data_IF_494288643504
#
_entry.id   IF_494288643504
#
_cell.length_a   1.000
_cell.length_b   1.000
_cell.length_c   1.000
_cell.angle_alpha   90.00
_cell.angle_beta   90.00
_cell.angle_gamma   90.00
#
_symmetry.space_group_name_H-M   'P 1'
#
loop_
_entity.id
_entity.type
_entity.pdbx_description
1 polymer ?
#
# COMPACT_ATOMS: atom_id res chain seq x y z
N UNK A 1 18.49 -5.15 3.91
CA UNK A 1 17.30 -4.70 3.76
C UNK A 1 16.65 -3.34 3.68
N UNK A 2 17.39 -1.96 4.01
CA UNK A 2 17.14 -0.58 4.35
C UNK A 2 16.96 0.35 3.25
N UNK A 3 17.04 -0.67 1.99
CA UNK A 3 17.62 0.10 0.80
C UNK A 3 15.91 -0.15 0.17
N UNK A 4 14.85 -0.90 0.66
CA UNK A 4 13.72 -1.29 0.03
C UNK A 4 12.48 -0.92 1.22
N UNK A 5 11.82 -0.04 1.05
CA UNK A 5 11.11 0.75 1.56
C UNK A 5 9.57 0.31 1.02
N UNK A 6 8.67 -0.35 2.00
CA UNK A 6 7.50 -0.91 1.68
C UNK A 6 6.32 0.22 2.38
N UNK A 7 5.56 0.16 1.16
CA UNK A 7 4.71 1.78 1.79
C UNK A 7 2.92 0.62 1.46
N UNK A 8 2.71 1.53 2.59
CA UNK A 8 0.74 1.09 2.47
C UNK A 8 -0.39 2.43 2.70
N UNK A 9 -1.45 2.60 2.34
CA UNK A 9 -2.13 3.55 2.92
C UNK A 9 -3.10 2.48 3.85
N UNK A 10 -3.76 3.16 4.90
CA UNK A 10 -4.60 2.28 5.71
C UNK A 10 -5.35 3.32 6.42
N UNK A 11 -5.93 2.53 7.27
CA UNK A 11 -7.12 3.33 7.97
C UNK A 11 -6.06 2.89 9.35
N UNK A 12 -7.15 3.72 10.70
CA UNK A 12 -6.14 3.77 11.98
C UNK A 12 -6.56 2.51 12.61
N UNK A 13 -7.46 2.06 12.39
CA UNK A 13 -7.67 0.22 12.95
C UNK A 13 -7.14 -0.61 12.00
N UNK A 14 -6.86 -0.38 10.60
CA UNK A 14 -5.72 -1.16 9.96
C UNK A 14 -4.43 -0.92 10.72
N UNK A 15 -4.31 0.08 10.61
CA UNK A 15 -2.53 0.26 10.59
C UNK A 15 -2.47 -0.22 12.40
N UNK A 16 -3.24 -0.52 13.08
CA UNK A 16 -3.41 -0.50 14.62
C UNK A 16 -3.05 -2.33 14.86
N UNK A 17 -3.52 -2.59 13.75
CA UNK A 17 -3.39 -4.27 13.59
C UNK A 17 -2.75 -4.55 13.40
N UNK A 18 -2.04 -4.16 11.58
CA UNK A 18 -1.51 -4.85 10.91
C UNK A 18 0.19 -4.23 10.83
N UNK A 19 0.49 -2.96 11.30
CA UNK A 19 2.02 -2.39 11.35
C UNK A 19 2.87 -3.45 12.29
N UNK A 20 1.86 -3.93 13.59
CA UNK A 20 2.90 -5.13 14.67
C UNK A 20 3.35 -6.17 13.81
N UNK A 21 2.36 -7.16 13.00
CA UNK A 21 2.51 -7.97 12.42
C UNK A 21 3.67 -7.73 11.09
N UNK A 22 3.66 -6.57 10.52
CA UNK A 22 4.46 -6.08 9.24
C UNK A 22 6.00 -5.53 9.86
N UNK A 23 5.93 -5.07 10.92
CA UNK A 23 7.21 -4.74 11.57
C UNK A 23 7.77 -6.40 12.25
N UNK A 24 7.51 -7.24 12.60
CA UNK A 24 7.27 -8.56 12.90
C UNK A 24 8.53 -9.22 12.02
N UNK A 25 7.62 -9.38 10.45
CA UNK A 25 7.95 -10.08 9.31
C UNK A 25 8.96 -9.19 8.26
N UNK A 26 9.01 -7.56 7.88
CA UNK A 26 9.55 -7.23 6.91
C UNK A 26 10.63 -6.22 7.77
N UNK A 27 11.65 -6.53 6.90
CA UNK A 27 13.01 -5.98 8.24
C UNK A 27 13.32 -4.72 7.41
N UNK A 28 13.04 -4.38 6.24
CA UNK A 28 13.06 -3.31 5.55
C UNK A 28 12.65 -2.28 6.07
N UNK A 29 12.45 -0.83 5.59
CA UNK A 29 11.80 0.27 5.92
C UNK A 29 10.05 0.19 5.59
N UNK A 30 9.32 1.22 6.03
CA UNK A 30 7.90 1.03 6.33
C UNK A 30 7.38 2.31 6.49
N UNK A 31 6.85 2.60 5.23
CA UNK A 31 5.96 3.67 5.38
C UNK A 31 4.35 3.84 5.51
N UNK A 32 3.41 3.65 6.04
CA UNK A 32 2.35 4.05 6.62
C UNK A 32 1.65 5.40 6.56
N UNK A 33 0.63 5.52 5.26
CA UNK A 33 -0.45 7.15 5.53
C UNK A 33 -1.74 6.26 5.27
N UNK A 34 -1.81 7.22 6.92
CA UNK A 34 -3.43 6.86 7.86
C UNK A 34 -4.15 7.92 7.82
N UNK A 35 -5.21 7.75 7.62
CA UNK A 35 -6.46 8.47 7.82
C UNK A 35 -6.73 8.73 9.25
N UNK A 36 -6.73 10.03 9.74
CA UNK A 36 -7.07 10.01 11.32
C UNK A 36 -7.79 11.56 11.35
N UNK A 37 -8.60 11.76 12.36
CA UNK A 37 -8.71 13.10 13.02
C UNK A 37 -7.96 14.07 14.02
N UNK A 38 -7.18 14.53 13.13
CA UNK A 38 -6.03 15.50 13.90
C UNK A 38 -6.67 16.86 14.27
N UNK A 39 -8.31 16.83 14.59
CA UNK A 39 -8.69 17.90 15.26
C UNK A 39 -8.11 17.51 16.62
N UNK A 40 -7.93 16.19 17.36
CA UNK A 40 -7.79 16.00 18.23
C UNK A 40 -6.87 15.32 18.17
N UNK A 41 -5.54 15.17 19.69
CA UNK A 41 -4.27 14.74 19.27
C UNK A 41 -4.25 13.21 19.64
N UNK A 42 -5.21 13.20 20.70
CA UNK A 42 -5.82 11.11 20.58
C UNK A 42 -4.88 10.52 20.00
N UNK A 43 -5.04 10.29 18.64
CA UNK A 43 -5.19 9.14 17.28
C UNK A 43 -3.19 9.52 17.35
N UNK A 44 -3.43 10.74 17.18
CA UNK A 44 -1.91 10.76 17.11
C UNK A 44 -0.66 10.13 17.95
N UNK A 45 -0.97 10.32 19.60
CA UNK A 45 0.06 10.47 20.26
C UNK A 45 -0.40 8.58 20.15
N UNK A 46 -1.22 8.15 20.48
CA UNK A 46 -1.13 6.63 20.50
C UNK A 46 -0.55 6.01 19.14
N UNK A 47 -0.69 6.56 18.20
CA UNK A 47 -0.13 5.67 16.92
C UNK A 47 1.64 6.14 17.05
N UNK A 48 2.04 7.28 17.67
CA UNK A 48 3.50 7.77 18.11
C UNK A 48 3.62 6.61 19.13
N UNK A 49 3.03 6.54 20.36
CA UNK A 49 3.29 5.46 21.30
C UNK A 49 2.73 3.99 20.64
N UNK A 50 2.15 3.75 20.14
CA UNK A 50 2.28 2.29 19.34
C UNK A 50 3.53 1.93 18.34
N UNK A 51 4.17 3.56 17.52
CA UNK A 51 5.13 3.18 16.99
C UNK A 51 6.77 2.53 17.00
N UNK A 52 6.86 3.49 18.82
CA UNK A 52 7.93 3.13 19.77
C UNK A 52 8.01 1.86 19.95
N UNK A 53 6.98 1.07 20.52
CA UNK A 53 6.76 -0.07 21.09
C UNK A 53 6.84 -0.89 20.18
N UNK A 54 6.63 -0.45 18.86
CA UNK A 54 6.91 -1.94 17.55
C UNK A 54 8.30 -2.98 17.59
N UNK A 55 8.43 -3.87 17.25
CA UNK A 55 9.45 -4.97 17.22
C UNK A 55 10.36 -4.32 16.05
N UNK A 56 11.97 -4.58 16.57
CA UNK A 56 12.87 -4.48 15.85
C UNK A 56 13.21 -3.09 15.87
N UNK A 57 14.21 -2.48 15.38
CA UNK A 57 14.46 -0.65 15.21
C UNK A 57 13.08 -0.15 14.91
N UNK A 58 12.81 0.89 15.67
CA UNK A 58 11.34 1.78 15.38
C UNK A 58 12.06 2.41 14.28
N UNK A 59 13.06 3.33 14.36
CA UNK A 59 13.44 3.83 13.45
C UNK A 59 13.85 3.68 11.81
N UNK A 60 12.90 2.43 11.48
CA UNK A 60 12.51 2.34 10.04
C UNK A 60 11.40 2.37 9.80
N UNK A 61 10.22 2.37 10.44
CA UNK A 61 8.64 2.76 10.23
C UNK A 61 8.93 4.14 10.44
N UNK A 62 7.68 4.94 9.63
CA UNK A 62 7.63 5.87 8.96
C UNK A 62 5.59 6.03 9.15
N UNK A 63 4.66 6.51 10.09
CA UNK A 63 3.56 6.38 10.07
C UNK A 63 3.16 7.86 9.57
N UNK A 64 2.25 8.38 8.46
CA UNK A 64 1.83 9.77 8.44
C UNK A 64 0.53 9.62 8.45
N UNK A 65 0.19 10.50 9.17
CA UNK A 65 -1.43 10.60 9.54
C UNK A 65 -1.65 12.06 8.83
N UNK A 66 -3.21 11.53 8.28
CA UNK A 66 -4.10 12.41 7.25
C UNK A 66 -5.22 13.05 8.02
N UNK A 67 -5.28 14.26 7.58
CA UNK A 67 -6.91 14.73 8.19
C UNK A 67 -8.20 14.40 7.70
N UNK A 68 -8.51 13.53 8.29
CA UNK A 68 -10.02 13.20 7.37
C UNK A 68 -10.70 14.51 7.26
N UNK A 69 -10.87 14.80 5.57
CA UNK A 69 -11.32 15.73 5.24
C UNK A 69 -13.19 15.30 4.45
N UNK A 70 -14.14 16.45 4.92
CA UNK A 70 -15.04 16.08 4.57
C UNK A 70 -15.23 15.42 3.24
N UNK A 71 -14.77 15.33 2.25
CA UNK A 71 -14.48 14.93 1.04
C UNK A 71 -14.01 13.62 1.06
N UNK A 72 -13.46 12.90 2.45
CA UNK A 72 -13.55 11.49 1.89
C UNK A 72 -14.45 10.83 2.90
N UNK A 73 -15.41 11.37 3.48
CA UNK A 73 -16.30 10.87 3.98
C UNK A 73 -17.09 9.42 3.98
N UNK A 74 -17.17 9.62 2.40
CA UNK A 74 -17.63 7.91 1.66
C UNK A 74 -16.47 7.95 0.87
N UNK A 75 -15.65 8.21 0.28
CA UNK A 75 -14.79 7.86 -0.76
C UNK A 75 -13.11 7.87 -0.23
N UNK A 76 -12.46 6.50 0.61
CA UNK A 76 -11.19 6.97 1.21
C UNK A 76 -10.27 6.57 0.02
N UNK A 77 -9.41 7.92 0.30
CA UNK A 77 -8.70 8.49 -0.70
C UNK A 77 -7.19 7.24 -1.05
N UNK A 78 -7.50 6.11 -1.09
CA UNK A 78 -6.48 5.39 -1.21
C UNK A 78 -4.95 5.34 -1.63
N UNK A 79 -5.16 6.10 -2.76
CA UNK A 79 -4.21 6.74 -3.89
C UNK A 79 -3.57 7.68 -3.43
N UNK A 80 -3.97 8.43 -2.89
CA UNK A 80 -3.59 9.84 -2.58
C UNK A 80 -2.30 9.37 -1.04
N UNK A 81 -2.88 8.56 -0.38
CA UNK A 81 -2.86 7.88 0.74
C UNK A 81 -0.95 6.87 0.14
N UNK A 82 -1.35 6.65 -0.78
CA UNK A 82 -0.03 5.31 -1.42
C UNK A 82 0.97 6.71 -2.31
N UNK A 83 1.16 7.61 -2.70
CA UNK A 83 1.67 8.45 -2.95
C UNK A 83 2.02 9.20 -2.00
N UNK A 84 1.78 10.03 -1.01
CA UNK A 84 2.27 10.13 0.56
C UNK A 84 2.79 9.21 1.49
N UNK A 85 2.66 8.29 1.57
CA UNK A 85 4.05 6.83 1.71
C UNK A 85 4.66 6.76 1.12
N UNK A 86 4.64 6.63 -0.45
CA UNK A 86 5.70 6.38 -1.26
C UNK A 86 6.59 7.54 -0.73
N UNK A 87 6.62 8.46 -0.46
CA UNK A 87 7.09 9.82 -0.54
C UNK A 87 8.09 9.90 0.31
N UNK A 88 7.09 9.29 1.63
CA UNK A 88 8.15 9.43 2.60
C UNK A 88 9.25 7.94 2.87
N UNK A 89 8.77 6.83 2.14
CA UNK A 89 10.04 6.15 1.90
C UNK A 89 11.46 7.17 1.21
N UNK A 90 10.91 7.49 0.51
CA UNK A 90 12.28 8.06 -0.26
C UNK A 90 12.41 9.42 1.17
N UNK A 91 11.99 10.69 1.44
CA UNK A 91 12.53 11.45 2.31
C UNK A 91 12.54 11.42 3.68
N UNK A 92 12.10 10.35 4.06
CA UNK A 92 12.06 10.02 5.40
C UNK A 92 13.04 9.01 5.90
N UNK A 93 12.74 7.99 4.67
CA UNK A 93 13.64 6.36 5.27
C UNK A 93 14.69 6.38 4.36
N UNK A 94 15.09 7.29 3.22
CA UNK A 94 16.41 7.51 2.65
C UNK A 94 16.35 5.82 1.62
N UNK A 95 15.07 5.48 1.19
CA UNK A 95 14.95 4.03 0.31
C UNK A 95 15.07 4.36 -1.48
N UNK A 96 15.85 3.79 -2.22
CA UNK A 96 16.17 3.50 -3.60
C UNK A 96 15.53 2.87 -4.38
N UNK A 97 14.57 1.74 -3.44
CA UNK A 97 13.26 0.94 -3.97
C UNK A 97 12.19 0.77 -3.17
N UNK A 98 11.25 1.02 -4.00
CA UNK A 98 9.61 1.24 -3.20
C UNK A 98 8.73 0.06 -3.71
N UNK A 99 8.47 -0.69 -2.47
CA UNK A 99 7.47 -1.85 -2.70
C UNK A 99 5.99 -1.13 -2.66
N UNK A 100 5.33 -1.04 -3.08
CA UNK A 100 3.82 -0.90 -3.20
C UNK A 100 3.04 -2.12 -2.69
N UNK A 101 2.19 -1.45 -1.70
CA UNK A 101 1.92 -2.60 -0.62
C UNK A 101 0.25 -2.09 -0.21
N UNK A 102 -0.61 -3.61 0.49
CA UNK A 102 -1.45 -3.45 1.42
C UNK A 102 -1.29 -4.05 2.51
N UNK A 103 -2.08 -2.80 3.67
CA UNK A 103 -1.99 -3.12 4.80
C UNK A 103 -2.55 -4.50 5.36
N UNK A 104 -3.14 -5.34 4.80
CA UNK A 104 -3.81 -6.87 5.30
C UNK A 104 -2.61 -7.88 4.43
N UNK A 105 -1.66 -7.18 3.78
CA UNK A 105 -0.46 -8.59 3.37
C UNK A 105 0.08 -8.61 4.46
N UNK A 106 1.35 -9.12 4.46
CA UNK A 106 2.74 -9.12 4.79
C UNK A 106 3.85 -9.95 3.89
N UNK A 107 5.14 -9.59 3.88
CA UNK A 107 5.71 -9.71 2.86
C UNK A 107 7.19 -10.55 3.90
N UNK A 108 7.09 -11.79 3.37
CA UNK A 108 7.91 -12.93 3.34
C UNK A 108 9.44 -13.09 2.46
N UNK A 109 10.67 -13.11 2.76
CA UNK A 109 12.24 -12.98 2.68
C UNK A 109 12.21 -14.68 2.20
N UNK A 110 13.11 -14.64 1.43
CA UNK A 110 13.90 -15.89 1.30
C UNK A 110 14.46 -15.99 2.68
N UNK A 111 14.99 -17.76 2.79
CA UNK A 111 15.84 -17.31 4.30
C UNK A 111 17.35 -16.48 4.21
N UNK A 112 17.94 -17.17 2.60
CA UNK A 112 18.93 -16.19 1.98
C UNK A 112 18.37 -14.82 1.86
N UNK A 113 18.18 -14.06 2.99
CA UNK A 113 17.98 -12.25 2.24
C UNK A 113 18.75 -11.70 1.31
N UNK A 114 20.27 -11.95 1.03
CA UNK A 114 21.17 -11.62 -0.27
C UNK A 114 19.93 -12.16 -1.39
N UNK A 115 19.54 -13.19 -1.68
CA UNK A 115 19.27 -13.91 -2.96
C UNK A 115 18.41 -12.92 -3.24
N UNK A 116 17.11 -12.37 -2.59
CA UNK A 116 16.25 -11.55 -3.12
C UNK A 116 16.73 -10.20 -3.14
N UNK A 117 17.78 -9.49 -1.96
CA UNK A 117 18.60 -7.98 -2.67
C UNK A 117 18.94 -8.06 -3.57
N UNK A 118 19.79 -9.47 -4.13
CA UNK A 118 20.92 -9.99 -5.55
C UNK A 118 19.45 -9.28 -6.90
N UNK A 119 18.06 -10.55 -6.59
CA UNK A 119 16.76 -10.00 -7.74
C UNK A 119 16.95 -8.39 -7.75
N UNK A 120 16.87 -7.42 -6.99
CA UNK A 120 16.37 -6.49 -6.55
C UNK A 120 17.49 -5.79 -7.51
N UNK A 121 18.64 -6.01 -7.04
CA UNK A 121 19.48 -4.90 -7.86
C UNK A 121 19.96 -5.50 -9.29
N UNK A 122 19.54 -7.05 -9.24
CA UNK A 122 20.18 -7.19 -10.83
C UNK A 122 19.07 -6.78 -11.72
N UNK A 123 17.20 -7.15 -11.34
CA UNK A 123 16.29 -6.54 -12.11
C UNK A 123 16.42 -5.25 -12.73
N UNK A 124 16.48 -4.22 -11.24
CA UNK A 124 15.95 -2.81 -11.03
C UNK A 124 16.98 -1.87 -11.36
N UNK A 125 18.56 -2.19 -10.94
CA UNK A 125 19.50 -1.69 -11.29
C UNK A 125 19.64 -1.20 -13.15
N UNK A 126 20.72 0.25 -12.95
CA UNK A 126 20.94 0.45 -13.98
C UNK A 126 21.47 0.04 -15.23
N UNK A 127 21.32 -0.72 -15.69
CA UNK A 127 22.61 -1.65 -16.77
C UNK A 127 22.70 -0.31 -18.04
N UNK A 128 24.25 -0.15 -17.86
CA UNK A 128 24.60 0.87 -19.40
C UNK A 128 24.04 0.73 -20.46
N UNK A 129 23.15 1.61 -21.41
CA UNK A 129 22.26 1.81 -22.63
C UNK A 129 21.57 0.99 -22.33
N UNK A 130 20.85 0.53 -21.41
CA UNK A 130 19.58 -0.17 -21.36
C UNK A 130 18.46 1.28 -20.79
N UNK A 131 17.16 1.07 -22.14
CA UNK A 131 16.16 1.94 -22.16
C UNK A 131 14.98 1.05 -21.19
N UNK A 132 15.14 0.16 -21.06
CA UNK A 132 14.16 -0.50 -20.10
C UNK A 132 14.24 -0.12 -18.60
N UNK A 133 12.61 0.19 -18.64
CA UNK A 133 12.28 -0.02 -17.27
C UNK A 133 11.89 -1.31 -16.73
N UNK A 134 12.40 -1.29 -15.44
CA UNK A 134 11.72 -2.24 -14.84
C UNK A 134 10.65 -2.57 -13.27
N UNK A 135 9.54 -3.95 -13.14
CA UNK A 135 9.71 -3.65 -11.43
C UNK A 135 9.97 -5.02 -11.53
N UNK A 136 9.95 -5.31 -10.17
CA UNK A 136 10.16 -6.81 -9.73
C UNK A 136 8.88 -7.16 -9.02
N UNK A 137 8.02 -7.86 -9.50
CA UNK A 137 6.95 -8.62 -9.09
C UNK A 137 7.31 -9.68 -7.71
N UNK A 138 6.82 -9.16 -6.73
CA UNK A 138 6.50 -10.16 -5.55
C UNK A 138 4.96 -10.85 -5.31
N UNK A 139 5.10 -12.00 -5.65
CA UNK A 139 3.88 -12.51 -5.79
C UNK A 139 2.67 -13.10 -4.78
N UNK A 140 1.73 -13.00 -4.80
CA UNK A 140 0.54 -12.56 -3.49
C UNK A 140 0.22 -13.97 -3.39
N UNK A 141 -0.28 -14.57 -2.15
CA UNK A 141 -0.75 -15.49 -1.74
C UNK A 141 -2.21 -15.32 -0.87
N UNK A 142 -3.15 -16.14 -0.72
CA UNK A 142 -4.23 -15.78 0.44
C UNK A 142 -3.75 -17.09 1.16
N UNK A 143 -4.55 -17.31 2.97
CA UNK A 143 -4.94 -18.01 3.36
C UNK A 143 -6.06 -18.11 3.55
N UNK A 144 -6.36 -19.84 3.69
CA UNK A 144 -7.87 -20.11 4.02
C UNK A 144 -8.15 -19.18 5.51
N UNK A 145 -9.86 -18.09 4.83
CA UNK A 145 -10.12 -17.53 6.05
C UNK A 145 -10.43 -18.19 7.40
N UNK A 146 -10.91 -19.05 7.84
CA UNK A 146 -10.42 -19.78 9.29
C UNK A 146 -9.72 -19.73 9.30
N UNK A 147 -8.32 -20.70 9.00
CA UNK A 147 -7.41 -20.97 9.54
C UNK A 147 -6.79 -19.66 9.53
N UNK A 148 -6.45 -18.33 8.89
CA UNK A 148 -5.79 -17.38 8.71
C UNK A 148 -6.32 -16.24 10.10
N UNK A 149 -7.56 -16.33 10.49
CA UNK A 149 -7.53 -16.05 11.92
C UNK A 149 -7.43 -16.67 13.12
N UNK A 150 -6.97 -17.92 12.83
CA UNK A 150 -6.50 -18.76 14.37
C UNK A 150 -5.12 -18.62 14.67
N UNK A 151 -4.61 -18.95 13.01
CA UNK A 151 -3.02 -17.90 12.88
C UNK A 151 -2.75 -16.77 13.47
N UNK A 152 -3.66 -15.83 13.12
CA UNK A 152 -3.76 -14.54 13.44
C UNK A 152 -3.33 -14.22 14.90
N UNK A 153 -4.71 -14.65 15.49
CA UNK A 153 -4.93 -14.33 17.12
C UNK A 153 -3.96 -15.18 18.19
N UNK A 154 -3.05 -16.25 17.31
CA UNK A 154 -1.72 -16.75 18.38
C UNK A 154 -0.79 -15.90 18.36
N UNK A 155 -0.62 -15.53 16.93
CA UNK A 155 0.41 -14.22 16.64
C UNK A 155 0.43 -13.00 17.89
N UNK A 156 -0.98 -12.42 17.25
CA UNK A 156 -1.02 -11.28 18.03
C UNK A 156 -0.85 -11.59 19.55
N UNK A 157 -1.71 -12.42 19.71
CA UNK A 157 -1.43 -13.13 21.67
C UNK A 157 0.56 -13.02 21.93
N UNK A 158 1.10 -13.61 20.92
CA UNK A 158 2.63 -13.45 21.54
C UNK A 158 3.13 -12.40 21.28
N UNK A 159 2.75 -11.38 20.10
CA UNK A 159 3.36 -9.74 19.82
C UNK A 159 2.82 -9.27 21.20
N UNK A 160 1.23 -9.35 21.83
CA UNK A 160 1.14 -8.61 23.17
C UNK A 160 1.94 -9.20 23.88
N UNK A 161 1.80 -10.37 23.96
CA UNK A 161 2.53 -10.87 25.68
C UNK A 161 3.85 -10.17 25.65
N UNK A 162 4.93 -10.08 24.25
CA UNK A 162 6.17 -9.62 24.24
C UNK A 162 5.97 -7.97 24.40
N UNK A 163 5.09 -7.28 24.07
CA UNK A 163 5.38 -5.85 24.32
C UNK A 163 5.08 -5.29 25.61
N UNK A 164 4.06 -6.49 26.66
CA UNK A 164 3.48 -6.23 27.59
C UNK A 164 5.75 -6.33 28.71
N UNK A 165 6.05 -7.35 28.31
CA UNK A 165 7.49 -7.72 28.93
C UNK A 165 8.16 -6.91 28.83
N UNK A 166 8.23 -6.18 27.39
CA UNK A 166 9.20 -4.97 27.52
C UNK A 166 8.97 -4.17 28.05
N UNK A 167 7.14 -3.48 28.24
CA UNK A 167 7.44 -2.33 28.77
C UNK A 167 7.02 -2.67 30.59
N UNK A 168 7.26 -3.73 30.76
CA UNK A 168 7.38 -4.25 32.26
C UNK A 168 9.29 -4.53 32.63
N UNK A 169 9.94 -4.82 31.38
CA UNK A 169 11.64 -4.49 31.80
C UNK A 169 12.05 -2.32 31.57
N UNK A 170 11.61 -2.21 31.20
CA UNK A 170 11.79 -0.20 30.85
C UNK A 170 11.53 0.44 31.91
N UNK A 171 10.49 -0.53 32.94
CA UNK A 171 10.10 0.13 34.22
C UNK A 171 10.91 -0.70 34.88
N UNK A 172 11.57 -1.74 34.99
CA UNK A 172 12.76 -2.14 35.99
C UNK A 172 14.44 -1.22 35.31
N UNK A 173 14.56 -1.05 34.42
CA UNK A 173 15.58 -0.70 34.27
C UNK A 173 16.03 1.23 34.04
N UNK A 174 14.52 1.88 33.93
CA UNK A 174 15.12 3.29 33.85
C UNK A 174 15.34 3.90 35.49
N UNK A 175 16.06 4.44 35.94
CA UNK A 175 16.62 5.68 36.48
C UNK A 175 15.46 6.94 36.02
N UNK A 176 14.88 7.96 36.41
CA UNK A 176 14.13 8.97 35.66
C UNK A 176 14.98 8.83 34.10
N UNK A 177 13.61 8.83 32.63
CA UNK A 177 13.93 9.74 31.85
C UNK A 177 12.88 10.57 32.04
N UNK A 178 13.76 11.88 31.84
CA UNK A 178 12.93 13.28 31.99
C UNK A 178 12.33 13.81 30.72
N UNK A 179 12.08 12.37 30.03
CA UNK A 179 10.59 13.10 29.16
C UNK A 179 9.24 13.34 29.84
N UNK A 180 9.28 14.77 29.95
CA UNK A 180 8.36 15.64 30.39
C UNK A 180 6.78 14.65 29.97
N UNK A 181 6.08 14.45 30.37
CA UNK A 181 5.12 13.23 30.16
C UNK A 181 4.36 14.22 29.15
N UNK A 182 3.61 13.46 28.27
CA UNK A 182 2.93 13.98 26.87
C UNK A 182 1.61 14.89 28.11
N UNK A 183 1.01 14.27 29.04
CA UNK A 183 0.12 14.97 30.22
C UNK A 183 0.68 16.49 30.56
N UNK A 184 2.25 16.43 31.21
CA UNK A 184 2.76 17.60 31.34
C UNK A 184 2.64 18.59 30.40
N UNK A 185 3.40 18.41 29.27
CA UNK A 185 3.45 19.30 28.12
C UNK A 185 1.66 19.92 27.78
N UNK A 186 1.29 18.96 27.51
CA UNK A 186 -0.55 19.58 27.60
C UNK A 186 -0.66 20.11 28.74
N UNK A 187 -0.48 19.72 30.05
CA UNK A 187 -1.03 20.81 31.23
C UNK A 187 -0.08 22.15 31.30
N UNK A 188 1.41 22.31 30.63
CA UNK A 188 2.17 23.10 30.90
C UNK A 188 1.89 23.99 30.07
N UNK A 189 1.13 23.58 28.90
CA UNK A 189 0.32 24.40 27.81
C UNK A 189 -1.34 24.77 28.28
N UNK A 190 -1.80 24.12 29.07
CA UNK A 190 -2.95 24.43 29.88
C UNK A 190 -2.92 25.61 30.74
N UNK A 191 -2.08 25.58 31.44
CA UNK A 191 -1.84 26.28 33.13
C UNK A 191 -1.39 27.59 32.31
N UNK A 192 -0.64 27.58 31.19
CA UNK A 192 -0.47 29.14 30.78
C UNK A 192 -1.47 29.90 30.22
N UNK A 193 -3.16 29.45 30.00
CA UNK A 193 -4.05 30.27 29.85
C UNK A 193 -4.68 29.94 28.60
N UNK A 194 -4.31 29.17 27.76
CA UNK A 194 -4.44 29.42 26.16
C UNK A 194 -5.41 28.79 25.87
N UNK A 195 -5.89 27.33 26.79
CA UNK A 195 -6.43 26.45 26.16
C UNK A 195 -8.00 26.99 25.14
N UNK A 196 -8.18 28.05 24.97
CA UNK A 196 -9.46 28.92 24.27
C UNK A 196 -8.65 29.03 22.89
N UNK A 197 -7.51 28.78 22.60
CA UNK A 197 -6.62 28.99 21.29
C UNK A 197 -5.49 28.40 20.89
N UNK A 198 -5.51 27.06 21.33
CA UNK A 198 -4.54 26.16 21.03
C UNK A 198 -4.79 25.03 19.69
N UNK A 199 -4.64 25.65 18.61
CA UNK A 199 -4.49 25.39 17.08
C UNK A 199 -3.75 23.63 17.20
N UNK A 200 -4.35 22.52 16.66
CA UNK A 200 -3.63 21.22 17.17
C UNK A 200 -2.41 21.25 16.33
N UNK A 201 -2.29 21.92 15.13
CA UNK A 201 -1.52 22.03 14.60
C UNK A 201 -0.25 22.83 15.20
N UNK A 202 -0.03 23.86 15.92
CA UNK A 202 0.63 24.45 17.19
C UNK A 202 1.26 23.25 18.53
N UNK A 203 0.32 22.52 18.38
CA UNK A 203 0.79 20.72 19.58
C UNK A 203 1.59 20.25 19.17
N UNK A 204 1.37 20.01 17.35
CA UNK A 204 1.97 18.79 16.68
C UNK A 204 3.44 19.51 16.64
N UNK A 205 3.79 20.83 16.19
CA UNK A 205 4.92 21.59 15.94
C UNK A 205 6.07 22.21 16.74
N UNK A 206 4.96 21.28 18.62
CA UNK A 206 5.78 21.79 19.83
C UNK A 206 6.28 20.56 20.23
N UNK A 207 5.51 19.36 19.69
CA UNK A 207 6.27 17.80 19.86
C UNK A 207 6.99 17.46 18.61
N UNK A 208 7.21 18.03 17.63
CA UNK A 208 7.78 18.08 16.70
C UNK A 208 9.37 18.58 17.88
N UNK A 209 9.12 19.68 17.93
CA UNK A 209 10.48 20.43 18.96
C UNK A 209 11.25 19.72 20.06
N UNK A 210 10.08 19.20 20.57
CA UNK A 210 10.11 18.37 22.15
C UNK A 210 11.26 17.32 21.34
N UNK A 211 10.67 16.51 20.20
CA UNK A 211 11.32 15.33 20.08
C UNK A 211 12.85 15.25 19.33
N UNK A 212 13.04 16.68 18.79
CA UNK A 212 13.75 16.77 17.83
C UNK A 212 15.31 16.07 18.21
N UNK A 213 15.86 16.35 19.39
CA UNK A 213 16.84 15.93 20.58
C UNK A 213 16.74 14.48 20.82
N UNK A 214 15.65 14.05 20.85
CA UNK A 214 15.47 12.67 21.39
C UNK A 214 16.26 11.22 20.73
N UNK A 215 16.87 10.51 21.38
CA UNK A 215 17.59 8.86 20.78
C UNK A 215 16.73 8.29 21.05
N UNK A 216 16.56 7.51 19.02
CA UNK A 216 15.53 6.30 19.44
C UNK A 216 16.57 5.00 19.75
N UNK A 217 16.05 4.31 20.40
CA UNK A 217 17.04 3.09 20.62
C UNK A 217 16.97 2.08 19.07
N UNK A 218 18.03 1.79 18.84
CA UNK A 218 18.14 1.14 17.47
C UNK A 218 18.40 -0.50 17.59
N UNK A 219 18.44 -1.00 18.98
CA UNK A 219 19.12 -2.10 19.54
C UNK A 219 18.33 -3.32 19.02
N UNK A 220 16.88 -3.31 18.94
CA UNK A 220 16.21 -4.40 18.83
C UNK A 220 16.20 -5.11 17.89
N UNK A 221 16.68 -6.40 17.82
CA UNK A 221 16.52 -7.37 16.68
C UNK A 221 15.02 -7.64 16.31
N UNK A 222 14.27 -7.42 14.97
CA UNK A 222 13.48 -8.22 14.82
C UNK A 222 12.96 -9.41 15.07
N UNK A 223 11.66 -10.02 15.71
CA UNK A 223 11.29 -11.36 15.31
C UNK A 223 11.49 -11.72 13.99
N UNK A 224 12.22 -13.34 13.86
CA UNK A 224 11.53 -14.19 13.21
C UNK A 224 10.60 -15.11 13.65
N UNK A 225 9.50 -14.82 13.05
CA UNK A 225 8.34 -16.10 13.45
C UNK A 225 8.64 -17.18 12.73
N UNK A 226 8.44 -18.03 12.76
CA UNK A 226 8.67 -19.49 12.02
C UNK A 226 7.43 -19.79 11.73
N UNK A 227 6.50 -18.72 10.37
CA UNK A 227 5.62 -18.96 10.25
C UNK A 227 5.23 -20.18 9.35
N UNK A 228 3.68 -21.07 9.38
CA UNK A 228 3.33 -21.90 8.32
C UNK A 228 3.71 -21.96 6.96
N UNK A 229 3.60 -19.96 6.87
CA UNK A 229 3.72 -19.71 5.54
C UNK A 229 4.89 -18.86 5.08
N UNK A 230 5.61 -18.81 6.26
CA UNK A 230 6.93 -17.70 6.14
C UNK A 230 8.12 -18.17 5.41
N UNK A 231 8.44 -19.79 4.39
CA UNK A 231 9.37 -20.02 3.31
C UNK A 231 8.27 -20.47 2.22
N UNK A 232 8.98 -20.20 1.11
CA UNK A 232 8.12 -21.05 0.05
C UNK A 232 7.98 -22.41 0.35
N UNK A 233 9.06 -23.36 0.73
CA UNK A 233 8.86 -24.48 0.91
C UNK A 233 7.91 -25.20 1.93
N UNK A 234 7.33 -24.27 2.81
CA UNK A 234 6.72 -24.52 3.68
C UNK A 234 4.87 -23.59 3.09
N UNK A 235 5.00 -22.67 2.47
CA UNK A 235 3.86 -22.42 1.69
C UNK A 235 3.50 -23.37 0.53
N UNK A 236 3.95 -23.98 -0.16
CA UNK A 236 3.83 -25.14 -0.90
C UNK A 236 3.06 -26.50 -0.27
N UNK A 237 3.49 -26.76 0.77
CA UNK A 237 2.66 -27.70 1.49
C UNK A 237 1.16 -27.28 1.92
N UNK A 238 1.08 -26.13 2.02
CA UNK A 238 -0.18 -25.04 2.46
C UNK A 238 -1.03 -25.73 1.06
N UNK A 239 -0.58 -25.10 0.10
CA UNK A 239 -1.16 -25.15 -0.93
C UNK A 239 -1.74 -26.50 -1.65
N UNK A 240 -0.50 -27.04 -1.72
CA UNK A 240 -0.55 -28.32 -2.43
C UNK A 240 -0.69 -29.63 -1.64
N UNK A 241 -0.42 -30.01 -0.40
CA UNK A 241 -1.31 -30.98 0.20
C UNK A 241 -2.25 -30.53 1.18
N UNK A 242 -2.21 -29.20 1.69
CA UNK A 242 -3.55 -28.92 2.81
C UNK A 242 -4.49 -28.36 2.00
N UNK A 243 -4.49 -27.57 1.05
CA UNK A 243 -5.08 -26.93 0.72
C UNK A 243 -6.13 -25.46 1.80
N UNK A 244 -4.99 -25.52 2.71
CA UNK A 244 -5.34 -23.94 3.35
C UNK A 244 -4.22 -22.47 2.68
N UNK A 245 -4.11 -22.38 1.61
CA UNK A 245 -3.19 -21.28 1.16
C UNK A 245 -3.62 -21.81 -0.37
N UNK A 246 -3.77 -20.40 -1.95
CA UNK A 246 -3.72 -20.39 -2.86
C UNK A 246 -2.92 -19.18 -3.24
N UNK A 247 -2.58 -18.92 -4.45
CA UNK A 247 -2.77 -17.45 -4.91
C UNK A 247 -3.46 -16.96 -4.80
N UNK A 248 -3.48 -15.62 -4.56
CA UNK A 248 -4.33 -14.58 -4.29
C UNK A 248 -5.00 -14.15 -5.31
N UNK A 249 -6.40 -14.64 -4.84
CA UNK A 249 -7.75 -14.41 -5.51
C UNK A 249 -7.80 -14.66 -6.65
N UNK A 250 -6.97 -16.12 -7.29
CA UNK A 250 -7.04 -16.85 -8.55
C UNK A 250 -7.91 -17.73 -8.59
N UNK A 251 -8.98 -18.20 -7.58
CA UNK A 251 -10.33 -18.34 -7.97
C UNK A 251 -11.56 -17.47 -8.39
N UNK A 252 -11.24 -16.67 -7.86
CA UNK A 252 -12.43 -15.32 -7.92
C UNK A 252 -12.04 -14.67 -9.22
N UNK A 253 -11.07 -14.05 -9.40
CA UNK A 253 -10.38 -12.94 -10.25
C UNK A 253 -9.27 -13.65 -10.98
N UNK A 254 -9.09 -14.61 -11.85
CA UNK A 254 -8.11 -15.35 -12.66
C UNK A 254 -7.43 -14.22 -13.20
N UNK A 255 -8.15 -13.31 -14.03
CA UNK A 255 -7.12 -12.37 -14.93
C UNK A 255 -6.25 -11.54 -14.63
N UNK A 256 -6.59 -11.05 -13.32
CA UNK A 256 -5.91 -10.27 -12.45
C UNK A 256 -4.39 -10.88 -11.91
N UNK A 257 -4.69 -12.24 -11.68
CA UNK A 257 -3.06 -12.60 -10.90
C UNK A 257 -2.74 -14.05 -11.46
N UNK A 258 -3.38 -14.53 -12.49
CA UNK A 258 -2.91 -16.11 -12.92
C UNK A 258 -1.70 -15.24 -14.35
N UNK A 259 -1.27 -13.74 -14.91
CA UNK A 259 -0.06 -13.65 -15.41
C UNK A 259 1.19 -13.91 -14.65
N UNK A 260 0.76 -14.02 -13.22
CA UNK A 260 2.13 -14.16 -12.17
C UNK A 260 2.48 -15.73 -12.33
N UNK A 261 1.68 -16.47 -12.76
CA UNK A 261 2.75 -17.91 -13.11
C UNK A 261 2.91 -18.78 -11.81
N UNK A 262 1.85 -18.70 -11.03
CA UNK A 262 2.27 -19.37 -9.30
C UNK A 262 2.71 -21.29 -9.68
N UNK A 263 2.74 -21.59 -10.83
CA UNK A 263 3.25 -23.18 -11.26
C UNK A 263 4.49 -22.85 -11.41
N UNK A 264 5.00 -21.65 -12.25
CA UNK A 264 6.74 -21.37 -12.37
C UNK A 264 7.34 -21.05 -10.78
N UNK A 265 6.63 -20.02 -10.09
CA UNK A 265 7.33 -19.36 -9.11
C UNK A 265 7.52 -21.11 -7.96
N UNK A 266 6.38 -22.23 -8.13
CA UNK A 266 6.75 -23.36 -6.95
C UNK A 266 7.92 -24.23 -7.77
N UNK A 267 8.05 -24.21 -9.22
CA UNK A 267 8.60 -25.39 -9.80
C UNK A 267 9.86 -25.17 -10.79
N UNK A 268 10.13 -24.07 -10.51
CA UNK A 268 11.78 -23.29 -10.67
C UNK A 268 12.86 -23.44 -10.06
N UNK A 269 14.41 -24.31 -9.95
CA UNK A 269 15.22 -23.79 -8.64
C UNK A 269 15.14 -22.25 -8.99
N UNK A 270 16.12 -21.83 -7.53
CA UNK A 270 16.04 -20.72 -6.55
C UNK A 270 17.60 -20.07 -6.87
N UNK A 271 18.61 -20.94 -7.42
CA UNK A 271 19.72 -20.51 -7.62
C UNK A 271 20.35 -19.48 -8.83
N UNK A 272 20.79 -18.67 -9.10
CA UNK A 272 21.73 -18.07 -10.08
C UNK A 272 21.17 -17.18 -10.96
N UNK A 273 21.70 -17.08 -12.11
CA UNK A 273 20.17 -16.03 -12.97
C UNK A 273 18.97 -16.60 -13.05
N UNK A 274 18.75 -17.90 -13.26
CA UNK A 274 16.84 -17.99 -12.88
C UNK A 274 16.22 -17.48 -11.69
N UNK A 275 16.69 -16.82 -10.96
CA UNK A 275 15.93 -16.77 -9.51
C UNK A 275 14.67 -15.62 -9.91
N UNK A 276 14.43 -15.31 -10.93
CA UNK A 276 13.38 -14.33 -11.47
C UNK A 276 12.62 -14.49 -13.06
N UNK A 277 11.79 -14.69 -13.27
CA UNK A 277 11.18 -14.44 -14.50
C UNK A 277 10.22 -13.55 -15.21
N UNK A 278 10.43 -13.40 -16.33
CA UNK A 278 9.33 -12.54 -16.94
C UNK A 278 7.85 -12.64 -16.91
N UNK A 279 7.02 -11.89 -17.07
CA UNK A 279 5.41 -12.35 -16.96
C UNK A 279 5.59 -12.37 -18.28
N UNK A 280 4.92 -13.77 -18.72
CA UNK A 280 5.51 -14.47 -20.10
C UNK A 280 3.64 -14.06 -21.13
N UNK A 281 3.65 -12.70 -21.48
CA UNK A 281 2.67 -12.31 -22.18
C UNK A 281 2.94 -11.33 -23.32
N UNK A 282 2.89 -11.11 -24.76
CA UNK A 282 3.59 -10.71 -25.44
C UNK A 282 2.81 -9.35 -25.64
N UNK A 283 1.64 -8.82 -24.72
CA UNK A 283 0.90 -7.62 -24.58
C UNK A 283 0.75 -7.46 -22.96
N UNK A 284 0.95 -6.33 -22.30
CA UNK A 284 0.56 -6.07 -21.04
C UNK A 284 -1.15 -6.87 -20.82
N UNK A 285 -1.00 -7.79 -19.50
CA UNK A 285 -2.54 -7.89 -19.28
C UNK A 285 -3.44 -7.43 -18.48
N UNK A 286 -4.97 -7.19 -19.44
CA UNK A 286 -5.60 -6.65 -19.03
C UNK A 286 -6.04 -6.93 -17.35
N UNK A 287 -6.15 -6.00 -16.55
CA UNK A 287 -6.53 -6.05 -15.07
C UNK A 287 -5.20 -6.42 -13.83
N UNK A 288 -4.06 -6.90 -14.88
CA UNK A 288 -2.97 -7.27 -14.27
C UNK A 288 -2.69 -6.35 -12.88
N UNK A 289 -2.78 -7.30 -11.53
CA UNK A 289 -2.83 -6.83 -9.97
C UNK A 289 -2.17 -7.31 -9.41
N UNK A 290 -0.38 -7.44 -9.76
CA UNK A 290 0.61 -7.88 -8.75
C UNK A 290 0.92 -6.68 -7.90
N UNK A 291 1.94 -7.04 -7.08
CA UNK A 291 2.91 -6.04 -5.82
C UNK A 291 4.16 -6.50 -6.12
N UNK A 292 4.31 -4.94 -6.29
CA UNK A 292 5.34 -4.42 -7.39
C UNK A 292 6.72 -3.88 -6.45
N UNK A 293 8.10 -4.09 -6.41
CA UNK A 293 8.93 -3.26 -6.47
C UNK A 293 9.36 -2.60 -7.71
N UNK A 294 9.59 -1.15 -7.77
CA UNK A 294 10.35 -0.14 -8.44
C UNK A 294 11.34 0.20 -7.60
N UNK A 295 12.43 1.20 -8.62
CA UNK A 295 13.11 1.97 -8.38
C UNK A 295 12.59 3.14 -7.85
N UNK A 296 13.08 3.98 -6.78
CA UNK A 296 12.14 5.24 -6.06
C UNK A 296 12.50 6.32 -7.21
N UNK A 297 12.94 6.86 -7.44
CA UNK A 297 13.68 7.51 -8.56
C UNK A 297 12.73 7.34 -10.27
N UNK A 298 12.15 5.88 -10.04
CA UNK A 298 11.40 5.69 -11.40
C UNK A 298 10.04 5.53 -11.19
N UNK A 299 9.78 5.88 -9.55
CA UNK A 299 8.18 5.37 -9.76
C UNK A 299 7.38 6.10 -9.86
N UNK A 300 6.10 5.78 -10.81
CA UNK A 300 4.96 7.07 -11.06
C UNK A 300 4.20 6.89 -9.68
N UNK A 301 3.58 8.30 -9.50
CA UNK A 301 2.60 8.09 -8.43
C UNK A 301 1.42 7.47 -9.29
N UNK A 302 0.54 7.35 -8.40
CA UNK A 302 -0.96 6.64 -8.14
C UNK A 302 -1.42 7.59 -9.14
N UNK A 303 -3.07 7.49 -9.71
CA UNK A 303 -3.70 8.46 -10.16
C UNK A 303 -5.11 8.31 -9.33
N UNK A 304 -4.86 9.86 -8.50
CA UNK A 304 -5.42 10.28 -7.18
C UNK A 304 -6.82 10.02 -7.43
N UNK A 305 -7.61 10.03 -8.94
CA UNK A 305 -8.64 10.11 -9.61
C UNK A 305 -9.62 8.69 -8.92
N UNK A 306 -8.60 7.40 -9.11
CA UNK A 306 -9.45 6.76 -8.02
C UNK A 306 -9.65 6.10 -6.59
N UNK A 307 -10.41 6.09 -5.82
CA UNK A 307 -10.47 6.40 -4.74
C UNK A 307 -11.43 4.82 -4.13
N UNK A 308 -11.53 4.70 -3.11
CA UNK A 308 -12.00 3.57 -2.87
C UNK A 308 -11.16 2.11 -3.26
N UNK A 309 -11.70 0.89 -3.19
CA UNK A 309 -11.54 -0.08 -3.43
C UNK A 309 -12.10 -0.22 -5.24
N UNK A 310 -11.04 -0.96 -6.24
CA UNK A 310 -11.41 -1.57 -7.24
C UNK A 310 -10.92 -0.83 -8.33
N UNK A 311 -10.13 -1.60 -9.02
CA UNK A 311 -9.45 -0.40 -10.48
C UNK A 311 -7.57 0.11 -9.76
N UNK A 312 -7.53 0.43 -8.41
CA UNK A 312 -6.48 1.49 -8.25
C UNK A 312 -4.94 1.08 -8.80
N UNK A 313 -5.07 0.11 -8.04
CA UNK A 313 -3.63 -0.99 -8.28
C UNK A 313 -3.80 -1.40 -9.43
N UNK A 314 -4.41 -1.82 -10.63
CA UNK A 314 -4.71 -2.26 -12.04
C UNK A 314 -4.47 -0.81 -12.52
N UNK A 315 -4.84 0.14 -12.29
CA UNK A 315 -4.22 1.35 -13.41
C UNK A 315 -2.75 2.04 -12.97
N UNK A 316 -2.77 1.81 -11.83
CA UNK A 316 -1.06 2.05 -11.32
C UNK A 316 -0.08 1.56 -12.42
N UNK A 317 0.06 -0.02 -12.23
CA UNK A 317 0.26 -0.90 -13.13
C UNK A 317 0.21 -1.25 -14.93
N UNK A 318 -1.08 -0.58 -15.15
CA UNK A 318 -1.24 -0.19 -16.76
C UNK A 318 -0.40 0.81 -16.54
N UNK A 319 -0.37 1.84 -16.13
CA UNK A 319 0.76 3.41 -16.38
C UNK A 319 1.84 2.81 -16.73
N UNK A 320 2.73 2.08 -15.28
CA UNK A 320 3.99 1.48 -14.97
C UNK A 320 4.10 0.63 -16.83
N UNK A 321 3.01 0.04 -17.30
CA UNK A 321 3.15 -0.74 -18.79
C UNK A 321 3.27 0.27 -20.03
N UNK A 322 2.44 1.19 -19.76
CA UNK A 322 2.67 2.28 -20.39
C UNK A 322 3.87 3.12 -20.77
N UNK A 323 4.22 3.33 -19.89
CA UNK A 323 5.61 4.21 -19.41
C UNK A 323 7.57 3.32 -19.95
N UNK A 324 6.33 1.71 -20.38
CA UNK A 324 7.91 0.95 -20.89
C UNK A 324 8.22 0.06 -19.50
N UNK A 325 7.44 -0.29 -18.57
CA UNK A 325 7.83 -1.43 -17.83
C UNK A 325 7.57 -2.55 -18.28
N UNK A 326 8.84 -4.02 -17.80
CA UNK A 326 8.45 -4.70 -17.81
C UNK A 326 8.37 -5.44 -16.54
N UNK A 327 7.37 -6.59 -16.17
CA UNK A 327 7.18 -7.19 -14.82
C UNK A 327 8.32 -8.44 -14.57
N UNK A 328 9.17 -8.90 -13.73
CA UNK A 328 9.71 -9.79 -13.49
C UNK A 328 9.24 -10.30 -12.21
N UNK A 329 8.85 -11.41 -11.81
CA UNK A 329 8.51 -12.16 -10.30
C UNK A 329 10.07 -12.65 -10.14
N UNK A 330 9.91 -12.64 -8.60
CA UNK A 330 10.74 -12.67 -7.70
C UNK A 330 10.57 -14.24 -7.49
N UNK A 331 11.76 -14.82 -7.34
CA UNK A 331 11.44 -16.27 -6.54
C UNK A 331 11.84 -16.49 -4.88
N UNK A 332 12.63 -15.21 -4.39
CA UNK A 332 13.17 -14.95 -3.63
C UNK A 332 12.27 -14.61 -2.09
N UNK A 333 11.01 -13.72 -2.97
CA UNK A 333 9.98 -13.12 -1.77
C UNK A 333 8.57 -13.47 -2.33
N UNK A 334 7.61 -13.56 -1.00
CA UNK A 334 6.15 -13.65 -1.42
C UNK A 334 5.36 -12.77 -0.39
N UNK A 335 4.42 -12.39 -0.44
CA UNK A 335 3.04 -11.87 0.06
C UNK A 335 2.00 -12.90 0.28
N UNK A 336 1.31 -12.56 1.88
CA UNK A 336 0.22 -13.35 1.76
C UNK A 336 -0.86 -12.29 2.60
N UNK A 337 -2.14 -12.39 2.11
CA UNK A 337 -3.06 -11.84 2.48
C UNK A 337 -3.36 -12.80 4.13
N UNK A 338 -3.28 -11.83 5.11
CA UNK A 338 -3.35 -12.87 6.21
C UNK A 338 -4.81 -12.28 7.13
N UNK A 339 -5.03 -10.85 6.54
CA UNK A 339 -6.40 -10.50 7.19
C UNK A 339 -7.69 -10.97 5.75
N UNK A 340 -8.02 -12.15 6.32
CA UNK A 340 -9.29 -12.27 5.16
C UNK A 340 -10.38 -12.26 6.08
N UNK A 341 -10.96 -11.26 5.62
CA UNK A 341 -12.28 -11.00 5.94
C UNK A 341 -13.36 -11.21 4.75
N UNK A 342 -14.17 -12.38 5.79
CA UNK A 342 -15.23 -12.55 5.14
C UNK A 342 -16.74 -11.57 4.72
N UNK A 343 -15.82 -10.37 4.07
CA UNK A 343 -16.67 -9.43 3.05
C UNK A 343 -16.84 -9.57 1.68
N UNK A 344 -18.02 -9.26 1.56
CA UNK A 344 -18.60 -9.24 -0.07
C UNK A 344 -18.27 -7.79 -0.45
N UNK A 345 -17.78 -7.82 -1.30
CA UNK A 345 -17.71 -6.55 -2.18
C UNK A 345 -18.78 -5.07 -1.85
N UNK A 346 -20.10 -6.27 -2.50
CA UNK A 346 -21.04 -5.24 -2.13
C UNK A 346 -21.81 -4.42 -0.64
N UNK A 347 -21.19 -5.15 0.79
CA UNK A 347 -21.98 -4.55 1.74
C UNK A 347 -21.27 -2.90 2.17
N UNK A 348 -20.36 -3.07 1.40
CA UNK A 348 -19.63 -1.06 1.32
C UNK A 348 -20.04 -0.56 0.66
N UNK A 349 -20.95 -1.18 -0.39
CA UNK A 349 -21.60 0.26 -1.43
C UNK A 349 -23.06 0.20 -0.47
N UNK A 350 -22.87 1.20 -0.02
CA UNK A 350 -24.52 1.83 0.53
C UNK A 350 -24.96 3.16 0.28
N UNK A 351 -26.23 3.55 0.46
CA UNK A 351 -26.34 4.64 -0.16
C UNK A 351 -26.82 4.54 -1.50
N UNK A 352 -26.69 6.08 -1.89
CA UNK A 352 -27.57 6.75 -3.25
C UNK A 352 -26.84 5.86 -4.24
N UNK A 353 -25.22 5.69 -4.26
CA UNK A 353 -24.95 5.21 -5.39
C UNK A 353 -25.09 3.98 -5.72
N UNK A 354 -25.51 3.60 -5.10
CA UNK A 354 -25.23 1.65 -5.25
C UNK A 354 -26.99 1.50 -5.89
N UNK A 355 -27.84 2.72 -5.10
CA UNK A 355 -29.50 2.75 -5.81
C UNK A 355 -28.81 3.11 -7.14
N UNK A 356 -27.88 4.28 -7.25
CA UNK A 356 -27.89 4.88 -8.92
C UNK A 356 -27.48 3.18 -10.05
N UNK A 357 -26.11 2.97 -9.59
CA UNK A 357 -25.59 2.26 -10.12
C UNK A 357 -26.94 0.62 -10.35
N UNK A 358 -27.91 0.55 -9.61
CA UNK A 358 -28.96 -0.36 -9.62
C UNK A 358 -29.94 -0.29 -10.95
N UNK A 359 -30.30 1.29 -11.04
CA UNK A 359 -30.93 1.65 -11.78
C UNK A 359 -30.74 1.36 -13.06
N UNK A 360 -29.65 2.12 -13.19
CA UNK A 360 -29.09 2.27 -14.89
C UNK A 360 -29.52 0.94 -15.55
N UNK A 361 -29.55 1.23 -16.61
CA UNK A 361 -30.42 0.37 -17.79
C UNK A 361 -28.88 -0.42 -18.59
N UNK A 362 -27.73 0.26 -18.33
CA UNK A 362 -26.59 -0.44 -18.67
C UNK A 362 -25.86 -0.83 -17.42
N UNK A 363 -26.24 -1.31 -16.32
CA UNK A 363 -25.90 -1.84 -15.05
C UNK A 363 -25.77 -3.28 -15.24
N UNK A 364 -24.45 -3.50 -14.98
CA UNK A 364 -23.61 -5.08 -15.34
C UNK A 364 -24.63 -6.09 -13.64
N UNK A 365 -24.87 -6.90 -13.74
CA UNK A 365 -25.54 -7.98 -12.73
C UNK A 365 -23.91 -8.08 -12.22
N UNK A 366 -22.69 -8.02 -12.43
CA UNK A 366 -21.39 -8.35 -12.27
C UNK A 366 -21.07 -7.34 -11.10
N UNK A 367 -21.22 -7.38 -9.93
CA UNK A 367 -20.95 -6.55 -9.03
C UNK A 367 -19.43 -7.09 -8.16
N UNK A 368 -18.30 -7.57 -9.13
CA UNK A 368 -17.09 -7.73 -8.37
C UNK A 368 -16.35 -6.80 -7.88
N UNK A 369 -15.77 -6.62 -6.45
CA UNK A 369 -15.21 -5.20 -6.27
C UNK A 369 -14.29 -4.49 -7.09
N UNK A 370 -13.38 -5.26 -8.63
CA UNK A 370 -12.72 -4.91 -9.48
C UNK A 370 -13.48 -3.61 -9.95
N UNK A 371 -14.66 -3.71 -9.94
CA UNK A 371 -15.74 -2.77 -10.74
C UNK A 371 -15.93 -1.46 -9.84
N UNK A 372 -15.67 -1.12 -8.98
CA UNK A 372 -16.09 0.36 -8.32
C UNK A 372 -15.70 1.20 -8.91
N UNK A 373 -13.97 0.79 -9.45
CA UNK A 373 -13.35 2.05 -10.19
C UNK A 373 -13.39 2.30 -11.69
N UNK A 374 -14.59 1.36 -12.53
CA UNK A 374 -14.98 1.61 -13.75
C UNK A 374 -15.11 2.59 -14.38
N UNK A 375 -15.76 3.37 -13.29
CA UNK A 375 -16.16 4.83 -13.85
C UNK A 375 -14.79 6.41 -14.35
N UNK A 376 -13.66 5.61 -13.45
CA UNK A 376 -12.75 6.21 -13.73
C UNK A 376 -11.92 5.92 -14.95
N UNK A 377 -12.32 4.53 -15.58
CA UNK A 377 -11.29 3.74 -16.77
C UNK A 377 -11.55 4.33 -17.85
N UNK A 378 -12.71 4.88 -18.62
CA UNK A 378 -12.52 5.55 -19.71
C UNK A 378 -12.00 6.76 -20.25
N UNK A 379 -11.82 7.88 -18.69
CA UNK A 379 -10.71 8.85 -18.53
C UNK A 379 -9.28 8.37 -18.39
N UNK A 380 -9.57 7.69 -17.80
CA UNK A 380 -7.57 6.93 -17.92
C UNK A 380 -7.33 6.42 -19.02
N UNK A 381 -7.75 5.43 -19.39
CA UNK A 381 -7.72 5.00 -21.05
C UNK A 381 -7.20 6.10 -22.13
N UNK A 382 -8.11 6.44 -22.41
CA UNK A 382 -8.01 8.71 -22.64
C UNK A 382 -6.60 9.15 -22.43
N UNK A 383 -6.38 8.74 -21.41
CA UNK A 383 -5.28 9.68 -21.41
C UNK A 383 -3.82 8.83 -21.27
N UNK A 384 -4.19 7.73 -21.10
CA UNK A 384 -3.13 6.59 -21.79
C UNK A 384 -2.44 7.00 -22.95
N UNK A 385 -3.52 6.59 -23.76
CA UNK A 385 -3.46 6.65 -24.85
C UNK A 385 -2.63 8.14 -25.60
N UNK A 386 -3.61 9.04 -24.98
CA UNK A 386 -3.08 10.38 -25.49
C UNK A 386 -1.32 10.77 -25.01
N UNK A 387 -1.12 10.34 -23.78
CA UNK A 387 -0.11 10.67 -22.94
C UNK A 387 1.51 9.62 -23.10
N UNK A 388 1.08 8.31 -23.46
CA UNK A 388 1.85 7.34 -23.79
C UNK A 388 1.60 6.91 -25.35
N UNK A 389 0.73 7.14 -26.07
CA UNK A 389 0.51 5.77 -26.92
C UNK A 389 0.14 4.62 -26.88
N UNK A 390 -0.37 3.93 -25.67
CA UNK A 390 -0.85 3.11 -25.22
C UNK A 390 -2.44 3.39 -25.27
N UNK A 391 -2.72 1.69 -26.01
CA UNK A 391 -3.91 1.54 -26.43
C UNK A 391 -4.66 0.10 -25.87
N UNK A 392 -6.10 -0.14 -26.41
CA UNK A 392 -6.36 -1.52 -26.37
C UNK A 392 -5.48 -2.63 -27.17
N UNK A 393 -4.87 -2.69 -28.23
CA UNK A 393 -4.50 -2.84 -28.78
C UNK A 393 -3.03 -3.85 -28.09
N UNK A 394 -2.29 -2.85 -26.76
CA UNK A 394 -1.11 -2.95 -26.40
C UNK A 394 -1.76 -3.90 -25.01
N UNK A 395 -3.18 -4.13 -24.69
CA UNK A 395 -3.48 -5.18 -23.85
C UNK A 395 -4.14 -6.34 -24.33
N UNK A 396 -3.88 -7.46 -23.09
CA UNK A 396 -4.21 -9.10 -23.55
C UNK A 396 -5.91 -8.84 -23.08
N UNK A 397 -6.68 -9.91 -23.51
CA UNK A 397 -7.63 -9.38 -22.82
C UNK A 397 -8.19 -11.26 -22.61
N UNK A 398 -8.31 -11.78 -21.43
CA UNK A 398 -8.68 -13.15 -21.06
C UNK A 398 -7.80 -14.30 -21.16
N UNK A 399 -6.50 -13.87 -21.25
CA UNK A 399 -5.24 -15.25 -21.51
C UNK A 399 -5.47 -16.18 -22.38
N UNK A 400 -6.01 -15.64 -23.15
CA UNK A 400 -6.07 -16.50 -24.43
C UNK A 400 -5.17 -15.05 -25.82
N UNK A 401 -4.54 -15.69 -26.38
CA UNK A 401 -4.16 -14.67 -27.11
C UNK A 401 -4.96 -14.36 -28.63
N UNK A 402 -4.53 -13.23 -28.48
CA UNK A 402 -5.77 -12.16 -29.41
C UNK A 402 -7.38 -11.96 -29.00
N UNK A 403 -7.53 -12.23 -27.59
CA UNK A 403 -9.22 -12.30 -27.17
C UNK A 403 -9.81 -10.43 -27.77
N UNK A 404 -10.73 -10.32 -28.16
CA UNK A 404 -11.22 -8.88 -28.42
C UNK A 404 -11.98 -8.12 -27.01
N UNK A 405 -11.18 -6.94 -26.75
CA UNK A 405 -11.57 -6.36 -25.65
C UNK A 405 -13.37 -6.65 -25.45
N UNK A 406 -13.87 -6.65 -23.97
CA UNK A 406 -14.98 -6.55 -23.78
C UNK A 406 -16.09 -6.22 -24.07
N UNK A 407 -17.05 -6.35 -24.56
CA UNK A 407 -18.20 -5.80 -25.15
C UNK A 407 -18.50 -4.30 -24.24
N UNK A 408 -18.69 -4.77 -22.84
CA UNK A 408 -18.94 -3.79 -21.72
C UNK A 408 -17.95 -2.59 -21.32
N UNK A 409 -16.49 -2.83 -22.43
CA UNK A 409 -15.54 -1.91 -21.59
C UNK A 409 -15.91 -1.26 -23.33
N UNK A 410 -15.75 -1.29 -23.94
CA UNK A 410 -16.13 -0.94 -25.68
C UNK A 410 -17.35 0.28 -25.67
N UNK A 411 -18.46 -0.26 -25.02
CA UNK A 411 -19.56 0.10 -24.59
C UNK A 411 -19.43 1.61 -23.58
N UNK A 412 -18.85 1.54 -22.84
CA UNK A 412 -18.90 2.52 -21.83
C UNK A 412 -17.25 3.56 -22.58
N UNK A 413 -16.41 3.33 -23.24
CA UNK A 413 -15.77 3.56 -23.94
C UNK A 413 -15.96 4.77 -25.16
N UNK A 414 -17.51 4.71 -25.49
CA UNK A 414 -18.04 5.08 -26.46
C UNK A 414 -18.88 6.73 -25.90
N UNK A 415 -19.19 6.64 -24.42
CA UNK A 415 -19.62 8.03 -24.16
C UNK A 415 -19.58 7.74 -22.57
N UNK A 416 -19.25 9.12 -22.50
CA UNK A 416 -18.71 9.25 -20.52
C UNK A 416 -20.28 8.98 -20.20
N UNK A 417 -21.49 9.39 -20.58
CA UNK A 417 -22.88 9.05 -20.18
C UNK A 417 -23.28 7.39 -19.66
N UNK A 418 -22.45 6.71 -20.77
CA UNK A 418 -22.39 5.62 -20.15
C UNK A 418 -21.93 4.76 -18.80
N UNK A 419 -21.32 5.68 -18.29
CA UNK A 419 -20.85 5.55 -17.08
C UNK A 419 -21.75 5.10 -15.71
N UNK A 420 -21.91 3.83 -15.18
CA UNK A 420 -23.10 3.16 -14.20
C UNK A 420 -22.50 3.60 -12.51
N UNK A 421 -21.24 3.89 -12.63
CA UNK A 421 -20.90 3.46 -11.30
C UNK A 421 -19.80 4.70 -10.68
N UNK A 422 -20.02 5.49 -9.94
CA UNK A 422 -19.28 6.76 -9.69
C UNK A 422 -18.71 6.34 -8.16
N UNK A 423 -18.68 5.06 -7.86
CA UNK A 423 -18.39 5.57 -6.09
C UNK A 423 -16.90 5.01 -5.85
N UNK A 424 -15.82 4.76 -7.08
CA UNK A 424 -14.43 4.63 -6.52
C UNK A 424 -13.78 5.46 -7.64
N UNK A 425 -14.94 6.56 -7.75
CA UNK A 425 -13.69 7.66 -8.96
C UNK A 425 -14.40 9.14 -8.55
N UNK A 426 -13.06 9.99 -8.01
CA UNK A 426 -13.76 11.42 -8.22
C UNK A 426 -12.86 11.72 -9.93
N UNK A 427 -14.58 12.12 -10.64
CA UNK A 427 -14.30 12.26 -11.98
C UNK A 427 -13.75 13.41 -12.54
N UNK A 428 -13.70 13.93 -13.65
CA UNK A 428 -13.34 15.58 -14.13
C UNK A 428 -14.51 16.34 -14.11
N UNK A 429 -15.57 15.96 -13.68
CA UNK A 429 -16.73 16.74 -13.89
C UNK A 429 -16.98 17.30 -12.31
N UNK A 430 -15.90 16.01 -11.00
CA UNK A 430 -16.32 16.73 -9.60
C UNK A 430 -14.90 17.56 -8.82
N UNK A 431 -14.98 18.57 -8.12
CA UNK A 431 -13.79 19.14 -7.25
C UNK A 431 -12.51 18.23 -7.28
N UNK A 432 -11.71 18.60 -7.23
CA UNK A 432 -10.65 18.11 -6.59
C UNK A 432 -10.72 18.08 -4.92
N UNK A 433 -10.22 16.97 -4.20
CA UNK A 433 -9.90 17.39 -2.38
C UNK A 433 -9.35 18.60 -2.45
N UNK A 434 -9.72 19.11 -0.90
CA UNK A 434 -8.48 20.10 -0.79
C UNK A 434 -7.56 19.30 -0.09
N UNK A 435 -6.22 20.24 -0.01
CA UNK A 435 -5.09 19.48 0.81
C UNK A 435 -5.40 19.77 2.07
N UNK A 436 -5.03 18.54 2.68
CA UNK A 436 -5.28 18.31 4.59
C UNK A 436 -4.14 18.42 4.98
N UNK A 437 -4.59 18.58 6.10
CA UNK A 437 -3.35 18.56 7.35
C UNK A 437 -2.57 17.34 7.59
N UNK A 438 -1.09 16.99 7.75
CA UNK A 438 -0.92 16.31 8.01
C UNK A 438 0.36 15.96 8.94
N UNK A 439 0.31 14.93 9.91
CA UNK A 439 1.73 14.67 10.81
C UNK A 439 2.62 13.46 10.70
N UNK A 440 3.62 13.52 10.58
CA UNK A 440 4.95 12.34 10.61
C UNK A 440 5.31 11.65 11.79
N UNK A 441 5.23 10.62 12.28
CA UNK A 441 5.44 9.83 13.12
C UNK A 441 6.90 9.06 12.79
N UNK A 442 8.01 9.29 13.20
CA UNK A 442 9.14 8.20 12.71
C UNK A 442 9.60 7.92 14.31
N UNK A 443 9.55 5.81 14.26
CA UNK A 443 10.43 5.80 15.56
C UNK A 443 10.11 5.77 16.66
N UNK A 444 8.58 6.62 16.64
CA UNK A 444 7.67 7.19 17.92
C UNK A 444 7.70 8.56 18.04
N UNK A 445 8.54 9.21 17.07
CA UNK A 445 9.05 10.31 17.12
C UNK A 445 8.07 11.18 16.22
N UNK A 446 7.43 12.60 16.65
CA UNK A 446 6.97 13.79 15.66
C UNK A 446 8.17 14.47 15.16
N UNK A 447 8.13 13.70 13.56
CA UNK A 447 8.89 14.85 12.77
C UNK A 447 8.72 15.31 12.00
N UNK A 448 7.31 15.67 11.17
CA UNK A 448 7.67 16.23 10.26
C UNK A 448 5.58 17.04 11.10
N UNK A 449 5.37 18.15 9.53
CA UNK A 449 3.98 18.87 10.64
C UNK A 449 3.68 19.55 8.96
N UNK A 450 2.75 19.24 8.21
CA UNK A 450 2.15 19.97 7.21
C UNK A 450 0.65 20.55 7.44
N UNK A 451 0.46 22.32 7.21
CA UNK A 451 -0.44 22.58 8.03
C UNK A 451 -1.58 22.11 6.34
N UNK A 452 -3.02 21.61 6.51
CA UNK A 452 -3.40 21.98 5.29
C UNK A 452 -4.09 23.24 5.10
N UNK A 453 -4.47 22.99 3.66
CA UNK A 453 -5.13 24.12 3.06
C UNK A 453 -6.49 24.30 2.37
N UNK A 454 -7.31 24.79 2.08
CA UNK A 454 -8.44 25.78 1.16
C UNK A 454 -8.30 24.92 -0.24
N UNK A 455 -6.74 25.74 -0.35
CA UNK A 455 -6.67 25.08 -2.12
C UNK A 455 -6.70 23.57 -2.33
N UNK A 456 -7.50 23.88 -3.46
CA UNK A 456 -7.94 22.26 -4.23
C UNK A 456 -6.57 21.59 -4.56
N UNK A 457 -6.28 20.39 -4.54
CA UNK A 457 -5.27 19.57 -5.11
C UNK A 457 -5.37 19.53 -6.79
N UNK A 458 -4.42 19.39 -7.46
CA UNK A 458 -4.79 20.06 -8.45
C UNK A 458 -5.16 18.21 -9.45
N UNK A 459 -5.87 18.40 -10.24
CA UNK A 459 -6.21 17.48 -11.05
C UNK A 459 -5.46 17.02 -12.47
N UNK A 460 -4.87 15.67 -12.45
CA UNK A 460 -4.10 15.61 -14.31
C UNK A 460 -4.74 16.22 -15.00
N UNK A 461 -3.95 16.52 -15.84
CA UNK A 461 -4.59 17.07 -17.27
C UNK A 461 -4.77 15.82 -18.28
N UNK A 462 -5.28 16.19 -19.13
CA UNK A 462 -5.58 14.91 -19.69
C UNK A 462 -4.96 14.12 -20.99
N UNK A 463 -3.60 14.89 -21.00
CA UNK A 463 -2.69 14.08 -21.75
C UNK A 463 -1.23 14.06 -21.22
N UNK A 464 -1.46 14.38 -19.79
CA UNK A 464 -0.09 14.52 -18.94
C UNK A 464 0.28 13.67 -18.74
N UNK A 465 1.32 13.48 -18.71
CA UNK A 465 2.60 12.01 -18.19
C UNK A 465 2.85 12.34 -16.76
N UNK A 466 3.32 11.46 -16.00
CA UNK A 466 3.97 11.57 -15.13
C UNK A 466 5.63 11.26 -15.41
N UNK A 467 6.00 12.56 -15.75
CA UNK A 467 7.52 12.78 -16.64
C UNK A 467 8.75 12.27 -15.23
N UNK A 468 9.10 11.19 -15.57
CA UNK A 468 10.32 10.46 -14.91
C UNK A 468 11.31 11.35 -15.12
N UNK A 469 11.84 12.59 -15.06
CA UNK A 469 13.01 13.16 -15.20
C UNK A 469 13.76 12.05 -15.03
N UNK A 470 14.42 11.86 -16.55
CA UNK A 470 16.24 11.65 -16.96
C UNK A 470 16.97 12.32 -16.69
N UNK A 471 17.51 12.45 -14.99
CA UNK A 471 18.67 12.99 -14.62
C UNK A 471 19.75 11.91 -15.00
#
# INVERSE_FOLDING_TARGET
MSDVCLYSPATIERARSALPRTASTWRGTVSVAVLADLKTPGDALDLSAMASELEGDAGRIAITMVEALPEYENRFPVNFLRNLAREKCVAELGAKYVLAHDVDFEVFVAPDEDAFLNDVRNVLGKRSGEKVRRALVVPAFQLHAVWSQRVNAKRDAILNARRVQRQTKSRRNEGKDDDESIDAVVDSIATKGDVRRLNPMSLYETLVERDRTRTVDSKATAINLTLPYSTRERLDRLVRERRLANGFQINYFPIAHAPTNYTAWFENTTTGADSTYRVATPKHPWYYEPYVIVRADLALPFDESFVQYGFNKISFVHELAAAGFDFHVTKNAHTVHTNTHPTRAMANMQGQDLARCRAHPAASNDFRIARVGHSCIPAFLRRMECAYGFTLDDLEFGGVSNAPPPDDLLFRLQSDDNIVCFGGCITDLEDAPRTPATVTVRGGRFVGVTQGSDARRRKRGPCERFDVALQ
#
